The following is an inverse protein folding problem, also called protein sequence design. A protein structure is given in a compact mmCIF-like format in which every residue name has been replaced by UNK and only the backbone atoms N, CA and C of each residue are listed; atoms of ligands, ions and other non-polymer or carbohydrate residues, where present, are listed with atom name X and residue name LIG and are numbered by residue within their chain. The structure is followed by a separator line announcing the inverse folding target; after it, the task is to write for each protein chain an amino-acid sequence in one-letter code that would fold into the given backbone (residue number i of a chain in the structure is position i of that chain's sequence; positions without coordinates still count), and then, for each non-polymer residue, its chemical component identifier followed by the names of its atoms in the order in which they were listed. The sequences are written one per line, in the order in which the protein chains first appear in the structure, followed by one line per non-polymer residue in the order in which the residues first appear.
data_IF_682729410913
#
_entry.id   IF_682729410913
#
_cell.length_a   1.000
_cell.length_b   1.000
_cell.length_c   1.000
_cell.angle_alpha   90.00
_cell.angle_beta   90.00
_cell.angle_gamma   90.00
#
_symmetry.space_group_name_H-M   'P 1'
#
loop_
_entity.id
_entity.type
_entity.pdbx_description
1 polymer ?
#
# COMPACT_ATOMS: atom_id res chain seq x y z
N UNK A 1 -5.68 -36.02 -0.52
CA UNK A 1 -6.50 -34.90 -1.54
C UNK A 1 -6.10 -33.53 -0.98
N UNK A 2 -4.82 -33.04 -1.25
CA UNK A 2 -4.67 -31.56 -1.50
C UNK A 2 -6.68 -30.72 -1.24
N UNK A 3 -6.46 -29.62 -0.62
CA UNK A 3 -7.65 -28.63 -0.56
C UNK A 3 -7.10 -27.75 -1.33
N UNK A 4 -7.65 -27.13 -2.73
CA UNK A 4 -7.39 -26.16 -3.24
C UNK A 4 -7.39 -24.96 -2.12
N UNK A 5 -6.91 -24.60 -1.83
CA UNK A 5 -7.11 -23.23 -1.17
C UNK A 5 -7.76 -22.30 -2.05
N UNK A 6 -8.66 -21.63 -1.99
CA UNK A 6 -9.12 -20.50 -2.95
C UNK A 6 -8.90 -18.95 -2.01
N UNK A 7 -7.66 -18.45 -2.78
CA UNK A 7 -7.06 -16.86 -2.11
C UNK A 7 -8.33 -16.22 -1.83
N UNK A 8 -9.86 -16.11 -2.83
CA UNK A 8 -10.47 -15.32 -2.43
C UNK A 8 -12.06 -15.59 -1.98
N UNK A 9 -11.90 -17.38 -1.31
CA UNK A 9 -13.05 -17.36 -0.23
C UNK A 9 -12.36 -17.13 1.20
N UNK A 10 -11.08 -16.12 1.24
CA UNK A 10 -10.80 -15.73 2.55
C UNK A 10 -11.78 -14.83 2.81
N UNK A 11 -11.94 -13.86 4.24
CA UNK A 11 -11.94 -12.67 4.54
C UNK A 11 -11.22 -11.38 4.03
N UNK A 12 -11.95 -10.61 3.30
CA UNK A 12 -10.89 -9.65 2.98
C UNK A 12 -9.37 -9.07 3.35
N UNK A 13 -9.87 -9.16 5.01
CA UNK A 13 -8.80 -8.38 5.93
C UNK A 13 -7.55 -9.66 6.12
N UNK A 14 -7.79 -10.92 5.37
CA UNK A 14 -7.23 -11.81 4.96
C UNK A 14 -6.47 -11.93 3.82
N UNK A 15 -6.67 -11.37 2.80
CA UNK A 15 -6.59 -10.93 1.63
C UNK A 15 -5.66 -9.85 1.45
N UNK A 16 -6.03 -9.14 2.20
CA UNK A 16 -5.50 -7.66 2.38
C UNK A 16 -3.79 -7.95 3.43
N UNK A 17 -4.08 -8.35 4.12
CA UNK A 17 -3.05 -8.89 5.08
C UNK A 17 -1.41 -9.75 4.30
N UNK A 18 -2.13 -10.78 3.60
CA UNK A 18 -1.45 -11.57 2.57
C UNK A 18 -0.72 -10.87 1.36
N UNK A 19 -1.67 -9.88 0.70
CA UNK A 19 -0.99 -8.95 -0.44
C UNK A 19 -0.04 -8.04 0.66
N UNK A 20 -0.36 -7.54 1.74
CA UNK A 20 0.55 -6.89 2.73
C UNK A 20 2.33 -6.85 2.73
N UNK A 21 2.38 -8.13 2.96
CA UNK A 21 3.60 -8.88 2.81
C UNK A 21 4.12 -9.14 1.58
N UNK A 22 3.71 -8.94 0.39
CA UNK A 22 4.30 -8.66 -0.91
C UNK A 22 5.18 -7.02 -1.71
N UNK A 23 5.56 -6.76 -2.50
CA UNK A 23 6.22 -6.04 -3.17
C UNK A 23 4.83 -4.99 -3.33
N UNK A 24 4.73 -3.87 -3.44
CA UNK A 24 3.94 -2.83 -4.04
C UNK A 24 3.64 -3.12 -5.00
N UNK A 25 4.38 -3.07 -6.65
CA UNK A 25 4.35 -3.82 -7.86
C UNK A 25 3.63 -5.00 -7.67
N UNK A 26 3.61 -5.89 -6.97
CA UNK A 26 3.12 -7.05 -7.20
C UNK A 26 1.42 -6.78 -6.26
N UNK A 27 1.42 -6.56 -5.31
CA UNK A 27 -0.13 -5.78 -5.11
C UNK A 27 -0.80 -5.03 -6.03
N UNK A 28 -0.31 -3.98 -6.80
CA UNK A 28 -0.58 -3.75 -8.39
C UNK A 28 -0.75 -4.74 -8.95
N UNK A 29 -0.50 -5.98 -9.22
CA UNK A 29 -0.63 -6.70 -10.38
C UNK A 29 -1.28 -8.00 -9.69
N UNK A 30 -1.89 -8.35 -8.54
CA UNK A 30 -2.70 -8.31 -7.96
C UNK A 30 -4.37 -8.22 -7.59
N UNK A 31 -4.07 -6.77 -8.37
CA UNK A 31 -5.24 -6.25 -8.34
C UNK A 31 -6.38 -6.52 -9.41
N UNK A 32 -5.56 -7.30 -10.41
CA UNK A 32 -6.47 -7.55 -11.77
C UNK A 32 -6.87 -8.69 -11.85
N UNK A 33 -6.55 -9.51 -10.99
CA UNK A 33 -7.09 -10.70 -10.94
C UNK A 33 -8.65 -11.19 -10.90
N UNK A 34 -9.39 -10.23 -9.93
CA UNK A 34 -10.71 -10.56 -9.46
C UNK A 34 -11.36 -9.16 -8.20
N UNK A 35 -12.58 -8.75 -8.11
CA UNK A 35 -13.05 -8.06 -7.57
C UNK A 35 -12.05 -7.72 -6.35
N UNK A 36 -12.63 -9.38 -5.49
CA UNK A 36 -12.38 -9.39 -4.14
C UNK A 36 -10.86 -8.92 -3.82
N UNK A 37 -10.19 -9.51 -4.64
CA UNK A 37 -8.80 -9.29 -4.60
C UNK A 37 -8.21 -7.45 -4.54
N UNK A 38 -8.90 -6.93 -5.77
CA UNK A 38 -8.95 -5.98 -6.43
C UNK A 38 -9.09 -4.81 -5.20
N UNK A 39 -10.64 -5.06 -4.48
CA UNK A 39 -10.52 -4.48 -3.30
C UNK A 39 -9.24 -4.63 -1.91
N UNK A 40 -9.17 -5.94 -1.75
CA UNK A 40 -8.24 -5.78 -0.40
C UNK A 40 -6.71 -5.46 -1.04
N UNK A 41 -6.54 -5.71 -2.24
CA UNK A 41 -5.15 -4.45 -2.83
C UNK A 41 -5.19 -3.05 -2.65
N UNK A 42 -6.30 -2.41 -2.78
CA UNK A 42 -6.19 -1.48 -2.91
C UNK A 42 -6.76 -0.79 -1.66
N UNK A 43 -6.90 -1.43 -1.11
CA UNK A 43 -7.36 -0.96 0.74
C UNK A 43 -5.81 -0.12 1.63
N UNK A 44 -6.02 0.45 2.37
CA UNK A 44 -5.32 1.02 3.08
C UNK A 44 -4.23 -0.01 3.91
N UNK A 45 -5.53 -0.48 4.28
CA UNK A 45 -4.17 -1.64 5.13
C UNK A 45 -3.36 -2.47 4.34
N UNK A 46 -3.74 -2.50 3.12
CA UNK A 46 -2.01 -2.97 2.48
C UNK A 46 -0.78 -1.79 2.44
N UNK A 47 -1.59 -0.62 2.32
CA UNK A 47 -0.44 0.59 1.65
C UNK A 47 0.28 1.22 2.80
N UNK A 48 -0.46 0.75 3.93
CA UNK A 48 0.49 1.12 5.18
C UNK A 48 1.47 0.68 5.74
N UNK A 49 1.47 -0.60 4.90
CA UNK A 49 2.41 -1.89 4.87
C UNK A 49 3.85 -1.17 4.32
N UNK A 50 3.49 -0.10 2.91
CA UNK A 50 4.59 -0.20 2.43
C UNK A 50 4.19 1.30 2.42
N UNK A 51 4.05 2.13 3.48
CA UNK A 51 4.63 3.39 3.85
C UNK A 51 5.08 2.94 4.89
N UNK A 52 6.24 4.28 4.60
CA UNK A 52 7.46 4.62 5.99
C UNK A 52 6.20 4.87 7.39
N UNK A 53 7.01 4.13 8.77
CA UNK A 53 6.97 4.45 9.22
C UNK A 53 6.19 6.48 10.08
N UNK A 54 7.32 7.07 9.27
CA UNK A 54 7.73 8.58 9.55
C UNK A 54 6.48 9.32 8.55
N UNK A 55 5.29 8.63 8.32
CA UNK A 55 4.54 8.94 7.43
C UNK A 55 3.44 10.04 8.14
N UNK A 56 3.71 11.09 8.95
CA UNK A 56 2.81 12.00 9.76
C UNK A 56 4.00 13.17 9.36
N UNK A 57 4.84 12.79 9.61
CA UNK A 57 5.89 13.90 9.31
C UNK A 57 5.98 14.07 7.84
N UNK A 58 5.88 13.24 7.19
CA UNK A 58 5.65 13.58 5.50
C UNK A 58 4.48 14.65 5.22
N UNK A 59 3.29 14.01 5.73
CA UNK A 59 2.25 14.96 5.58
C UNK A 59 2.40 16.31 6.36
N UNK A 60 3.16 16.44 7.03
CA UNK A 60 3.42 18.19 7.37
C UNK A 60 4.44 18.95 6.44
N UNK A 61 5.23 17.75 5.88
CA UNK A 61 6.53 18.55 5.34
C UNK A 61 5.96 18.67 3.49
N UNK A 62 5.21 17.95 3.28
CA UNK A 62 4.59 17.93 1.74
C UNK A 62 2.90 18.55 1.52
N UNK A 63 2.85 19.52 1.27
CA UNK A 63 1.42 19.70 0.33
C UNK A 63 1.05 18.43 -0.17
N UNK A 64 1.50 17.85 -1.21
CA UNK A 64 1.22 17.50 -2.36
C UNK A 64 1.16 15.24 -1.56
N UNK A 65 1.51 15.29 -0.68
CA UNK A 65 1.51 14.17 0.31
C UNK A 65 -0.09 14.59 0.99
N UNK A 66 -0.23 15.76 1.62
CA UNK A 66 -1.52 15.77 2.37
C UNK A 66 -2.83 16.10 1.54
N UNK A 67 -2.58 16.08 -0.13
CA UNK A 67 -4.08 16.16 -0.82
C UNK A 67 -3.98 14.62 -0.93
N UNK A 68 -2.84 13.65 -0.80
CA UNK A 68 -3.92 12.23 -1.22
C UNK A 68 -4.65 11.85 -0.52
N UNK A 69 -5.57 11.23 -1.40
CA UNK A 69 -7.22 10.64 -0.85
C UNK A 69 -7.09 9.50 -0.58
N UNK A 70 -5.82 8.31 -0.48
CA UNK A 70 -5.72 7.16 0.12
C UNK A 70 -4.29 7.37 0.16
N UNK A 71 -3.89 5.89 1.10
CA UNK A 71 -2.70 5.13 1.48
C UNK A 71 -1.68 4.91 -0.12
N UNK A 72 -1.91 4.70 -0.94
CA UNK A 72 -2.04 4.03 -2.61
C UNK A 72 -1.47 5.38 -3.35
N UNK A 73 -2.32 6.34 -3.04
CA UNK A 73 -2.25 7.69 -4.06
C UNK A 73 -1.16 8.71 -3.12
N UNK A 74 -0.41 8.30 -1.44
CA UNK A 74 0.30 8.82 -1.03
C UNK A 74 1.60 8.21 -1.15
N UNK A 75 2.14 6.74 -1.30
CA UNK A 75 2.93 6.29 -1.41
C UNK A 75 3.38 6.75 -2.84
N UNK A 76 2.38 6.72 -4.07
CA UNK A 76 3.05 6.88 -5.50
C UNK A 76 3.01 8.56 -5.55
N UNK A 77 2.64 9.56 -4.70
CA UNK A 77 3.14 10.76 -4.64
C UNK A 77 4.83 10.99 -4.03
N UNK A 78 5.45 9.78 -3.01
CA UNK A 78 6.32 9.84 -2.59
C UNK A 78 6.97 9.53 -3.67
N UNK A 79 6.94 8.41 -4.16
CA UNK A 79 7.60 7.47 -5.05
C UNK A 79 8.46 8.85 -6.58
N UNK A 80 7.22 9.57 -6.90
CA UNK A 80 7.33 10.71 -8.02
C UNK A 80 8.01 11.78 -7.26
N UNK A 81 7.92 12.03 -6.29
CA UNK A 81 8.46 13.42 -5.25
C UNK A 81 8.86 13.01 -3.84
N UNK A 82 10.41 12.31 -4.03
CA UNK A 82 10.86 11.87 -2.15
C UNK A 82 10.80 13.11 -1.61
N UNK A 83 10.34 12.90 -0.16
CA UNK A 83 10.69 13.91 0.61
C UNK A 83 12.15 14.03 1.57
N UNK A 84 12.98 14.90 1.62
CA UNK A 84 13.38 14.47 2.32
C UNK A 84 13.43 15.14 4.18
N UNK A 85 13.32 14.07 5.05
CA UNK A 85 13.05 14.39 6.42
C UNK A 85 14.25 14.55 7.29
N UNK A 86 14.67 15.79 8.07
CA UNK A 86 15.62 16.35 8.67
C UNK A 86 16.67 15.57 9.20
N UNK A 87 17.05 14.11 9.29
CA UNK A 87 18.17 13.70 9.44
C UNK A 87 19.03 13.41 8.32
N UNK A 88 18.48 13.81 6.57
CA UNK A 88 19.14 13.39 5.14
C UNK A 88 18.89 11.81 4.99
N UNK A 89 17.82 11.36 5.53
CA UNK A 89 17.20 10.29 4.98
C UNK A 89 16.10 10.65 3.93
N UNK A 90 16.58 10.06 2.86
CA UNK A 90 15.50 10.07 1.42
C UNK A 90 14.16 8.97 1.58
N UNK A 91 12.83 9.35 2.16
CA UNK A 91 11.73 8.63 2.20
C UNK A 91 11.62 8.58 0.91
N UNK A 92 11.17 7.13 0.08
CA UNK A 92 10.80 6.40 -0.59
C UNK A 92 9.53 7.15 -1.82
#
# INVERSE_FOLDING_TARGET
MMQHLDLQALPEGCIANVISLTSPPDACRLSVLSWVIRLAAESDAVWDKFLPPETHEILSHSATASAAKSKKELYMSLSHSPVLIDDGTMVI
#
